data_IF_117193045439
#
_entry.id   IF_117193045439
#
_cell.length_a   1.000
_cell.length_b   1.000
_cell.length_c   1.000
_cell.angle_alpha   90.00
_cell.angle_beta   90.00
_cell.angle_gamma   90.00
#
_symmetry.space_group_name_H-M   'P 1'
#
loop_
_entity.id
_entity.type
_entity.pdbx_description
1 polymer ?
#
# COMPACT_ATOMS: atom_id res chain seq x y z
N UNK A 1 -19.78 -14.05 15.26
CA UNK A 1 -19.28 -12.98 14.81
C UNK A 1 -19.35 -13.20 13.27
N UNK A 2 -19.59 -11.60 12.78
CA UNK A 2 -19.35 -11.69 10.99
C UNK A 2 -17.38 -11.56 10.86
N UNK A 3 -17.49 -12.20 10.12
CA UNK A 3 -15.70 -12.46 9.58
C UNK A 3 -16.15 -11.27 9.16
N UNK A 4 -15.22 -10.40 9.16
CA UNK A 4 -14.95 -9.00 7.87
C UNK A 4 -14.01 -9.87 7.34
N UNK A 5 -14.30 -9.75 5.64
CA UNK A 5 -13.34 -10.13 4.31
C UNK A 5 -12.70 -9.65 4.19
N UNK A 6 -11.70 -9.64 4.76
CA UNK A 6 -10.39 -8.06 4.27
C UNK A 6 -10.03 -8.19 2.53
N UNK A 7 -10.74 -7.36 1.64
CA UNK A 7 -10.01 -7.28 0.45
C UNK A 7 -9.10 -6.69 -0.28
N UNK A 8 -8.49 -6.89 -1.27
CA UNK A 8 -7.22 -6.02 -1.49
C UNK A 8 -7.48 -4.77 -1.83
N UNK A 9 -8.62 -4.44 -2.51
CA UNK A 9 -9.09 -3.33 -2.95
C UNK A 9 -9.94 -2.70 -1.49
N UNK A 10 -9.48 -1.67 -0.90
CA UNK A 10 -10.24 -1.30 0.73
C UNK A 10 -11.57 -0.52 0.29
N UNK A 11 -11.33 0.75 -0.67
CA UNK A 11 -11.66 1.13 -0.93
C UNK A 11 -10.85 2.56 -2.14
N UNK A 12 -11.89 3.07 -3.27
CA UNK A 12 -11.07 3.74 -4.05
C UNK A 12 -11.59 5.25 -3.89
N UNK A 13 -11.25 6.41 -4.72
CA UNK A 13 -12.24 7.96 -5.02
C UNK A 13 -11.04 8.16 -5.98
N UNK A 14 -12.12 8.20 -6.88
CA UNK A 14 -11.54 8.50 -8.04
C UNK A 14 -12.13 10.09 -8.80
N UNK A 15 -11.76 11.56 -8.94
CA UNK A 15 -12.06 12.41 -8.73
C UNK A 15 -11.30 13.39 -10.41
N UNK A 16 -10.39 13.32 -10.26
CA UNK A 16 -9.78 13.62 -11.06
C UNK A 16 -9.19 12.93 -12.35
N UNK A 17 -9.20 12.54 -13.55
CA UNK A 17 -8.60 11.82 -14.39
C UNK A 17 -6.88 12.18 -14.53
N UNK A 18 -6.84 13.13 -14.92
CA UNK A 18 -5.48 14.11 -14.72
C UNK A 18 -4.68 14.12 -13.74
N UNK A 19 -5.11 14.22 -12.41
CA UNK A 19 -5.29 14.24 -10.84
C UNK A 19 -3.47 13.61 -9.99
N UNK A 20 -3.32 14.38 -9.30
CA UNK A 20 -1.66 13.29 -8.74
C UNK A 20 -2.77 11.87 -8.29
N UNK A 21 -2.32 10.62 -7.88
CA UNK A 21 -2.74 9.09 -7.67
C UNK A 21 -2.28 9.09 -6.54
N UNK A 22 -2.85 8.80 -5.33
CA UNK A 22 -2.23 8.69 -3.71
C UNK A 22 -3.13 7.42 -3.19
N UNK A 23 -1.49 5.88 -3.35
CA UNK A 23 -2.41 4.71 -3.30
C UNK A 23 -1.43 5.16 -1.83
N UNK A 24 -2.12 4.06 -0.92
CA UNK A 24 -2.34 3.84 0.53
C UNK A 24 -2.44 2.48 0.42
N UNK A 25 -1.51 1.89 1.25
CA UNK A 25 -0.73 0.21 1.35
C UNK A 25 -1.29 -0.02 3.46
N UNK A 26 -2.38 -0.77 3.37
CA UNK A 26 -1.69 -1.21 4.90
C UNK A 26 -2.02 -2.66 4.93
N UNK A 27 -1.24 -2.85 6.08
CA UNK A 27 -1.01 -4.17 6.33
C UNK A 27 -0.27 -5.28 5.54
N UNK A 28 0.90 -4.71 4.48
CA UNK A 28 2.23 -5.34 4.17
C UNK A 28 2.61 -6.74 5.28
N UNK A 29 2.58 -6.28 6.73
CA UNK A 29 2.54 -7.30 7.96
C UNK A 29 1.26 -7.55 8.42
N UNK A 30 0.73 -8.91 8.68
CA UNK A 30 -0.72 -9.05 9.00
C UNK A 30 -0.87 -8.98 10.22
N UNK A 31 0.00 -9.23 11.45
CA UNK A 31 -0.19 -8.58 12.74
C UNK A 31 -0.49 -6.99 12.84
N UNK A 32 0.26 -6.33 11.87
CA UNK A 32 0.00 -4.53 11.82
C UNK A 32 -1.59 -4.29 11.01
N UNK A 33 -2.75 -5.19 11.75
CA UNK A 33 -3.95 -4.38 11.01
C UNK A 33 -4.59 -2.95 11.29
N UNK A 34 -4.18 -2.24 12.09
CA UNK A 34 -4.13 -0.88 11.83
C UNK A 34 -4.40 0.03 10.96
N UNK A 35 -2.83 -0.19 10.31
CA UNK A 35 -3.27 0.59 8.59
C UNK A 35 -4.60 0.31 7.97
N UNK A 36 -5.15 -1.08 7.92
CA UNK A 36 -6.33 -0.97 7.39
C UNK A 36 -7.17 -0.71 7.96
N UNK A 37 -7.67 -0.65 9.11
CA UNK A 37 -8.34 -0.42 9.73
C UNK A 37 -8.50 1.47 9.71
N UNK A 38 -7.56 2.08 9.83
CA UNK A 38 -7.37 3.73 9.76
C UNK A 38 -7.89 3.78 8.28
N UNK A 39 -7.24 3.15 7.42
CA UNK A 39 -7.83 3.60 5.77
C UNK A 39 -8.98 3.57 5.67
N UNK A 40 -10.41 2.54 6.03
CA UNK A 40 -11.10 2.14 5.52
C UNK A 40 -12.21 3.51 6.69
N UNK A 41 -11.64 3.46 7.75
CA UNK A 41 -12.55 4.82 8.36
C UNK A 41 -12.23 6.35 7.61
N UNK A 42 -10.89 6.69 6.99
CA UNK A 42 -10.27 7.97 6.41
C UNK A 42 -11.07 7.75 5.14
N UNK A 43 -11.07 6.66 4.88
CA UNK A 43 -11.96 6.49 2.82
C UNK A 43 -13.25 6.81 2.96
N UNK A 44 -14.22 6.29 4.37
CA UNK A 44 -15.13 6.75 4.72
C UNK A 44 -15.62 8.05 4.98
N UNK A 45 -15.14 8.63 5.74
CA UNK A 45 -14.99 10.35 6.06
C UNK A 45 -14.71 10.86 4.81
N UNK A 46 -13.76 10.78 3.88
CA UNK A 46 -13.43 11.34 2.64
C UNK A 46 -14.23 11.29 1.39
N UNK A 47 -15.45 10.15 1.55
CA UNK A 47 -16.20 9.56 0.62
C UNK A 47 -17.35 10.89 -0.02
N UNK A 48 -18.02 11.65 1.04
CA UNK A 48 -18.67 12.24 1.10
C UNK A 48 -18.05 14.55 0.12
N UNK A 49 -16.41 14.19 0.58
CA UNK A 49 -15.41 15.04 0.29
C UNK A 49 -15.24 14.77 -1.38
N UNK A 50 -15.65 13.46 -1.89
CA UNK A 50 -14.83 13.14 -3.08
C UNK A 50 -15.07 14.39 -4.48
N UNK A 51 -15.95 15.08 -4.68
CA UNK A 51 -16.48 15.93 -5.84
C UNK A 51 -15.10 17.13 -5.43
N UNK A 52 -14.68 17.35 -4.20
CA UNK A 52 -13.67 18.57 -3.68
C UNK A 52 -12.25 18.21 -4.10
N UNK A 53 -11.91 17.20 -4.24
CA UNK A 53 -10.71 16.21 -4.59
C UNK A 53 -10.24 16.88 -5.81
N UNK A 54 -8.91 16.97 -6.07
CA UNK A 54 -8.25 17.20 -7.16
C UNK A 54 -7.55 16.10 -7.37
N UNK A 55 -7.52 15.28 -7.24
CA UNK A 55 -6.84 13.75 -7.33
C UNK A 55 -7.92 12.61 -7.08
N UNK A 56 -6.93 11.72 -7.26
CA UNK A 56 -7.67 10.02 -7.11
C UNK A 56 -6.68 9.60 -5.47
N UNK A 57 -7.94 8.84 -4.45
CA UNK A 57 -7.53 8.04 -3.26
C UNK A 57 -7.95 6.68 -3.72
N UNK A 58 -6.77 5.61 -3.06
CA UNK A 58 -6.84 4.30 -3.60
C UNK A 58 -6.05 3.91 -1.80
N UNK A 59 -6.95 3.11 -1.36
CA UNK A 59 -6.42 2.19 -0.11
C UNK A 59 -6.56 0.83 -0.55
N UNK A 60 -5.49 -0.31 0.08
CA UNK A 60 -5.14 -1.25 -0.40
C UNK A 60 -4.88 -1.98 0.64
N UNK A 61 -5.25 -3.07 0.77
CA UNK A 61 -4.82 -4.37 1.85
C UNK A 61 -3.32 -4.83 0.99
N UNK A 62 -2.10 -5.59 1.89
CA UNK A 62 -0.91 -5.89 1.51
C UNK A 62 -1.12 -7.25 1.81
N UNK A 63 -0.28 -8.21 2.66
CA UNK A 63 -0.74 -9.41 2.75
C UNK A 63 -2.22 -9.79 3.33
N UNK A 64 -2.75 -10.14 2.30
CA UNK A 64 -4.16 -10.99 2.71
C UNK A 64 -4.16 -12.10 4.09
N UNK A 65 -3.80 -12.79 3.60
CA UNK A 65 -3.23 -14.29 4.20
C UNK A 65 -2.78 -13.67 5.71
N UNK A 66 -1.67 -13.21 5.84
CA UNK A 66 -1.39 -12.57 6.89
C UNK A 66 -2.49 -12.32 7.68
N UNK A 67 -2.94 -11.23 7.03
CA UNK A 67 -3.82 -9.98 7.83
C UNK A 67 -4.99 -11.38 8.23
N UNK A 68 -5.34 -12.00 7.76
CA UNK A 68 -6.72 -13.29 8.14
C UNK A 68 -5.96 -14.15 9.38
N UNK A 69 -5.00 -13.97 9.44
CA UNK A 69 -4.37 -15.15 10.51
C UNK A 69 -3.73 -14.17 11.69
N UNK A 70 -3.52 -12.94 11.45
CA UNK A 70 -2.75 -12.47 12.45
C UNK A 70 -1.20 -12.52 12.44
N UNK A 71 -0.56 -12.88 11.58
CA UNK A 71 1.01 -13.13 11.64
C UNK A 71 1.14 -12.25 10.83
N UNK A 72 2.50 -11.98 11.06
CA UNK A 72 3.58 -11.21 10.21
C UNK A 72 3.68 -11.29 8.99
N UNK A 73 3.83 -12.28 8.61
CA UNK A 73 4.05 -13.29 7.06
C UNK A 73 4.01 -14.31 7.21
N UNK A 74 3.42 -15.58 6.12
CA UNK A 74 2.74 -16.66 6.36
C UNK A 74 4.51 -17.36 5.68
N UNK A 75 5.35 -17.10 5.24
CA UNK A 75 6.41 -17.97 4.98
C UNK A 75 7.64 -17.02 4.53
N UNK A 76 7.88 -15.76 4.00
CA UNK A 76 8.41 -14.82 3.73
C UNK A 76 7.81 -13.53 4.16
N UNK A 77 8.94 -12.07 4.47
CA UNK A 77 8.43 -11.07 4.59
C UNK A 77 8.09 -10.79 3.21
N UNK A 78 6.94 -10.28 3.11
CA UNK A 78 6.12 -9.33 2.17
C UNK A 78 7.12 -7.86 1.54
N UNK A 79 7.45 -7.47 2.80
CA UNK A 79 8.37 -5.98 2.36
C UNK A 79 9.74 -6.15 2.11
N UNK A 80 10.44 -7.78 1.74
CA UNK A 80 11.42 -7.63 1.50
C UNK A 80 11.66 -8.10 -0.02
N UNK A 81 10.65 -8.35 -0.73
CA UNK A 81 10.66 -9.04 -2.09
C UNK A 81 9.93 -7.84 -2.82
N UNK A 82 10.41 -6.73 -2.93
CA UNK A 82 9.80 -4.87 -4.10
C UNK A 82 11.31 -5.00 -4.41
N UNK A 83 12.46 -6.03 -4.36
CA UNK A 83 13.48 -5.45 -5.49
C UNK A 83 12.77 -5.39 -6.89
N UNK A 84 13.42 -4.39 -7.55
CA UNK A 84 13.97 -4.39 -9.09
C UNK A 84 13.41 -5.71 -9.93
N UNK A 85 14.07 -6.86 -9.92
CA UNK A 85 14.33 -7.99 -10.58
C UNK A 85 13.24 -8.87 -9.95
N UNK A 86 12.75 -8.90 -8.60
CA UNK A 86 11.28 -9.28 -8.33
C UNK A 86 10.44 -8.84 -8.82
N UNK A 87 10.55 -7.35 -8.85
CA UNK A 87 8.99 -6.90 -9.35
C UNK A 87 9.03 -7.19 -10.61
N UNK A 88 10.01 -7.33 -11.42
CA UNK A 88 9.78 -7.50 -13.23
C UNK A 88 9.37 -9.27 -13.21
N UNK A 89 10.47 -10.42 -12.02
CA UNK A 89 9.30 -11.77 -12.41
C UNK A 89 7.64 -11.48 -11.92
N UNK A 90 7.27 -10.76 -10.64
CA UNK A 90 5.91 -10.63 -10.34
C UNK A 90 5.38 -9.89 -11.59
N UNK A 91 5.59 -9.36 -12.50
CA UNK A 91 5.33 -8.63 -13.86
C UNK A 91 4.67 -9.54 -15.04
N UNK A 92 5.74 -10.11 -15.03
CA UNK A 92 6.10 -11.83 -16.05
C UNK A 92 5.01 -13.01 -15.82
N UNK A 93 5.14 -12.82 -14.81
CA UNK A 93 4.60 -14.42 -13.84
C UNK A 93 5.99 -14.91 -13.65
N UNK A 94 6.80 -14.79 -13.68
CA UNK A 94 8.20 -15.54 -14.15
C UNK A 94 8.83 -16.26 -12.72
N UNK A 95 7.70 -17.70 -12.38
CA UNK A 95 8.10 -18.46 -11.28
C UNK A 95 8.11 -19.73 -11.70
N UNK A 96 8.79 -20.32 -11.11
CA UNK A 96 8.50 -22.31 -11.01
C UNK A 96 7.51 -22.27 -10.00
N UNK A 97 6.81 -22.99 -10.26
CA UNK A 97 5.42 -23.74 -9.48
C UNK A 97 6.05 -23.73 -7.71
N UNK A 98 7.41 -24.42 -8.02
CA UNK A 98 7.96 -24.64 -6.25
C UNK A 98 8.41 -23.23 -5.33
N UNK A 99 8.51 -22.13 -6.40
CA UNK A 99 8.70 -20.66 -5.66
C UNK A 99 7.34 -19.72 -5.80
N UNK A 100 5.70 -20.81 -6.11
CA UNK A 100 5.15 -19.76 -5.59
C UNK A 100 4.71 -19.95 -4.43
N UNK A 101 5.35 -18.93 -3.72
CA UNK A 101 4.91 -18.94 -2.29
C UNK A 101 4.10 -18.20 -1.72
N UNK A 102 3.14 -18.02 -0.60
CA UNK A 102 2.19 -16.95 -0.08
C UNK A 102 2.78 -16.01 -0.85
N UNK A 103 3.71 -14.98 -0.34
CA UNK A 103 3.93 -13.67 -0.05
C UNK A 103 4.06 -13.59 -1.84
N UNK A 104 4.64 -14.70 -2.83
CA UNK A 104 5.02 -13.95 -4.11
C UNK A 104 3.74 -13.84 -4.91
N UNK A 105 2.62 -14.58 -4.37
CA UNK A 105 0.94 -14.51 -4.67
C UNK A 105 0.48 -13.12 -4.79
N UNK A 106 0.71 -12.86 -2.85
CA UNK A 106 0.56 -11.72 -2.61
C UNK A 106 1.21 -10.38 -3.52
N UNK A 107 2.54 -10.25 -4.10
CA UNK A 107 3.30 -9.64 -4.94
C UNK A 107 2.52 -9.26 -6.29
N UNK A 108 2.37 -10.99 -6.68
CA UNK A 108 1.63 -10.57 -7.82
C UNK A 108 0.62 -9.92 -8.02
N UNK A 109 -0.75 -10.02 -7.12
CA UNK A 109 -1.19 -9.86 -7.24
C UNK A 109 -1.66 -8.20 -7.21
N UNK A 110 -0.66 -7.67 -5.68
CA UNK A 110 -0.83 -6.19 -5.30
C UNK A 110 -0.28 -5.77 -6.73
N UNK A 111 0.84 -5.58 -7.39
CA UNK A 111 1.75 -5.95 -8.48
C UNK A 111 0.67 -5.46 -9.49
N UNK A 112 -0.56 -6.42 -10.06
CA UNK A 112 -1.37 -6.25 -10.63
C UNK A 112 -2.56 -5.68 -10.57
N UNK A 113 -2.77 -4.90 -9.31
CA UNK A 113 -3.30 -3.88 -8.76
C UNK A 113 -2.76 -2.45 -9.68
N UNK A 114 -1.47 -2.66 -9.08
CA UNK A 114 -0.96 -0.89 -9.13
C UNK A 114 -0.67 -0.53 -10.63
N UNK A 115 -0.53 -1.80 -11.13
CA UNK A 115 0.13 -1.69 -12.53
C UNK A 115 -1.41 -1.62 -13.57
N UNK A 116 -2.41 -1.88 -13.02
CA UNK A 116 -3.45 -1.72 -13.57
C UNK A 116 -3.89 0.10 -13.54
N UNK A 117 -3.77 0.61 -12.10
CA UNK A 117 -3.94 2.01 -11.64
C UNK A 117 -2.78 3.01 -12.70
N UNK A 118 -1.78 2.48 -12.98
CA UNK A 118 -0.65 3.18 -13.22
C UNK A 118 -0.92 3.65 -15.07
N UNK A 119 -1.50 2.09 -15.36
CA UNK A 119 -1.60 2.03 -17.28
C UNK A 119 -3.44 2.97 -17.34
N UNK A 120 -4.05 2.95 -16.14
CA UNK A 120 -5.10 3.66 -16.66
C UNK A 120 -5.46 4.74 -15.74
N UNK A 121 -4.46 5.30 -15.66
CA UNK A 121 -4.38 7.05 -14.67
C UNK A 121 -3.25 7.39 -15.17
N UNK A 122 -3.66 8.58 -15.16
CA UNK A 122 -2.56 9.44 -16.00
C UNK A 122 -2.02 10.60 -14.51
N UNK A 123 -1.07 11.50 -14.79
CA UNK A 123 -0.77 12.14 -13.36
C UNK A 123 0.36 11.19 -12.60
N UNK A 124 0.79 12.44 -11.54
CA UNK A 124 1.96 11.49 -10.58
C UNK A 124 1.45 10.69 -9.52
N UNK A 125 1.83 9.45 -9.20
CA UNK A 125 1.91 8.24 -8.93
C UNK A 125 2.95 8.42 -7.22
N UNK A 126 1.85 8.73 -6.05
CA UNK A 126 2.44 8.58 -4.29
C UNK A 126 2.03 7.50 -4.01
N UNK A 127 3.24 6.79 -3.44
CA UNK A 127 2.75 5.27 -2.77
C UNK A 127 3.29 5.55 -1.38
N UNK A 128 2.28 5.04 -0.63
CA UNK A 128 2.21 5.40 1.03
C UNK A 128 1.99 3.82 1.69
N UNK A 129 2.94 3.37 2.31
CA UNK A 129 3.07 2.07 3.14
C UNK A 129 2.94 2.41 4.49
N UNK A 130 1.15 1.62 5.06
CA UNK A 130 1.05 1.74 6.74
C UNK A 130 1.87 1.30 7.83
N UNK A 131 2.38 1.21 8.43
CA UNK A 131 3.24 0.02 9.34
C UNK A 131 3.13 0.63 11.02
N UNK A 132 2.99 -0.15 11.59
CA UNK A 132 2.88 0.58 13.11
C UNK A 132 4.34 -0.04 13.78
N UNK A 133 5.01 0.11 14.64
CA UNK A 133 6.20 0.51 15.27
C UNK A 133 5.64 -0.41 17.10
N UNK A 134 7.02 -1.47 17.37
CA UNK A 134 6.66 -2.26 18.06
C UNK A 134 6.93 -1.44 19.57
N UNK A 135 7.44 -0.04 19.28
CA UNK A 135 7.52 0.79 20.50
C UNK A 135 6.84 2.07 20.71
N UNK A 136 6.33 2.52 21.36
CA UNK A 136 5.41 4.04 22.06
C UNK A 136 6.78 5.08 21.56
N UNK A 137 6.22 5.72 20.11
CA UNK A 137 6.43 6.54 19.96
C UNK A 137 5.74 7.84 18.57
N UNK A 138 5.85 8.46 18.37
CA UNK A 138 5.79 9.68 17.67
C UNK A 138 5.21 8.97 16.47
N UNK A 139 3.95 9.48 15.64
CA UNK A 139 4.41 8.82 14.01
C UNK A 139 5.03 9.80 13.18
N UNK A 140 5.62 9.11 12.09
CA UNK A 140 6.88 9.71 11.68
C UNK A 140 6.48 9.13 10.29
N UNK A 141 7.52 10.19 9.34
CA UNK A 141 7.25 9.07 7.66
C UNK A 141 8.94 8.55 7.57
N UNK A 142 9.44 7.50 6.78
CA UNK A 142 10.04 6.62 6.52
C UNK A 142 10.29 7.17 4.64
N UNK A 143 11.40 7.89 3.92
CA UNK A 143 11.61 7.98 2.48
C UNK A 143 12.78 7.32 2.38
N UNK A 144 13.41 6.86 1.05
CA UNK A 144 14.66 6.82 0.53
C UNK A 144 14.65 8.63 0.18
N UNK A 145 16.22 8.95 -0.10
CA UNK A 145 16.72 10.17 -0.32
C UNK A 145 16.49 11.02 -1.62
N UNK A 146 15.53 10.82 -2.33
CA UNK A 146 15.39 11.57 -3.53
C UNK A 146 15.04 12.63 -3.45
N UNK A 147 15.17 13.30 -4.72
CA UNK A 147 14.68 14.61 -4.91
C UNK A 147 13.38 14.67 -5.02
N UNK A 148 12.88 13.45 -5.61
CA UNK A 148 11.36 14.03 -5.80
C UNK A 148 10.54 13.54 -4.59
N UNK A 149 11.54 12.57 -3.95
CA UNK A 149 10.42 12.43 -2.54
C UNK A 149 10.40 13.27 -1.95
N UNK A 150 11.01 14.21 -1.87
CA UNK A 150 11.20 15.67 -0.57
C UNK A 150 10.07 15.87 -0.28
N UNK A 151 9.39 16.72 -1.59
CA UNK A 151 8.17 17.77 -2.13
C UNK A 151 6.94 16.96 -0.80
N UNK A 152 6.76 15.65 -1.26
CA UNK A 152 5.18 15.04 -0.67
C UNK A 152 5.32 15.33 1.02
N UNK A 153 6.41 14.47 1.36
CA UNK A 153 6.27 14.32 2.94
C UNK A 153 6.56 15.59 3.26
N UNK A 154 7.54 16.50 3.39
CA UNK A 154 7.22 18.24 3.34
C UNK A 154 6.12 19.02 3.87
N UNK A 155 5.00 18.26 3.10
CA UNK A 155 3.66 19.07 3.22
C UNK A 155 2.95 18.53 4.78
N UNK A 156 3.26 17.22 5.19
CA UNK A 156 2.32 16.78 6.12
C UNK A 156 3.43 16.94 7.58
N UNK A 157 2.87 17.44 8.21
CA UNK A 157 3.22 18.09 9.57
C UNK A 157 3.38 16.64 10.80
N UNK A 158 4.45 15.88 9.97
CA UNK A 158 4.76 14.53 10.67
C UNK A 158 6.49 14.85 10.82
N UNK A 159 7.22 14.84 11.42
CA UNK A 159 9.07 13.75 11.25
C UNK A 159 9.12 13.27 10.18
N UNK A 160 9.97 13.48 9.21
CA UNK A 160 10.09 13.14 8.15
C UNK A 160 11.90 12.35 8.45
N UNK A 161 12.22 11.04 8.35
CA UNK A 161 13.57 10.15 8.20
C UNK A 161 13.93 9.76 6.90
N UNK A 162 15.22 10.23 6.53
CA UNK A 162 15.63 9.91 5.35
C UNK A 162 16.64 9.42 5.19
N UNK A 163 17.02 8.44 4.35
CA UNK A 163 18.28 7.52 4.27
C UNK A 163 17.91 6.15 4.76
N UNK A 164 17.01 5.46 5.21
CA UNK A 164 16.20 4.48 5.59
C UNK A 164 16.32 3.36 4.40
#
# INVERSE_FOLDING_TARGET
GKSVRISREIAKLESHPDGPNVVFIGGMHGNEPTGVLALNRVMNELKPLQPLLKGNVYALSGNLNALERGERFIVNDLNRIWQPDMVERAKKRDYLPSEIINEVEEQIELWGYIDNLMSTNKGKFYFIDLHTTSGKSVPFITMSDTIMNRSFPSSLPLPVLIGI
#
